data_IF_804130214827
#
_entry.id   IF_804130214827
#
_cell.length_a   1.000
_cell.length_b   1.000
_cell.length_c   1.000
_cell.angle_alpha   90.00
_cell.angle_beta   90.00
_cell.angle_gamma   90.00
#
_symmetry.space_group_name_H-M   'P 1'
#
loop_
_entity.id
_entity.type
_entity.pdbx_description
1 polymer ?
#
# COMPACT_ATOMS: atom_id res chain seq x y z
N UNK A 1 -25.60 60.71 25.08
CA UNK A 1 -25.17 59.36 25.86
C UNK A 1 -24.38 58.19 25.10
N UNK A 2 -23.01 58.35 24.08
CA UNK A 2 -22.45 57.66 23.19
C UNK A 2 -22.73 56.09 23.91
N UNK A 3 -23.11 55.27 23.11
CA UNK A 3 -22.67 53.76 23.46
C UNK A 3 -21.76 53.18 23.34
N UNK A 4 -20.84 52.66 23.76
CA UNK A 4 -19.73 51.91 24.20
C UNK A 4 -20.20 50.55 23.22
N UNK A 5 -19.46 50.00 22.32
CA UNK A 5 -19.70 48.77 21.68
C UNK A 5 -18.51 47.77 22.11
N UNK A 6 -18.97 46.92 22.71
CA UNK A 6 -18.29 45.63 23.68
C UNK A 6 -18.33 44.71 22.45
N UNK A 7 -16.62 44.17 21.94
CA UNK A 7 -16.15 42.98 21.15
C UNK A 7 -15.99 42.17 21.96
N UNK A 8 -16.62 41.10 22.09
CA UNK A 8 -16.40 39.43 22.62
C UNK A 8 -15.82 38.79 21.61
N UNK A 9 -14.10 38.32 21.65
CA UNK A 9 -13.74 37.51 20.96
C UNK A 9 -13.37 36.41 21.98
N UNK A 10 -13.73 35.23 20.92
CA UNK A 10 -13.38 33.63 21.67
C UNK A 10 -12.07 33.38 21.00
N UNK A 11 -11.44 32.89 21.75
CA UNK A 11 -10.35 31.98 20.63
C UNK A 11 -10.13 30.40 20.78
N UNK A 12 -10.38 29.52 20.55
CA UNK A 12 -10.13 28.07 21.23
C UNK A 12 -8.67 27.92 19.93
N UNK A 13 -8.15 27.10 20.77
CA UNK A 13 -7.17 26.43 20.52
C UNK A 13 -7.49 25.11 19.56
N UNK A 14 -6.67 25.02 18.41
CA UNK A 14 -6.91 24.44 17.49
C UNK A 14 -5.78 23.42 16.69
N UNK A 15 -4.84 23.45 17.74
CA UNK A 15 -3.33 23.30 17.38
C UNK A 15 -3.11 21.72 17.27
N UNK A 16 -3.56 21.11 18.20
CA UNK A 16 -3.76 19.82 18.53
C UNK A 16 -4.34 18.66 17.24
N UNK A 17 -5.82 19.63 17.12
CA UNK A 17 -6.97 19.23 15.96
C UNK A 17 -6.29 19.24 14.84
N UNK A 18 -5.68 20.04 14.05
CA UNK A 18 -4.87 20.23 12.49
C UNK A 18 -3.48 19.55 12.64
N UNK A 19 -2.62 19.39 13.92
CA UNK A 19 -1.77 18.34 13.54
C UNK A 19 -2.04 16.85 13.58
N UNK A 20 -3.28 16.57 14.40
CA UNK A 20 -3.77 15.14 14.45
C UNK A 20 -4.31 14.79 12.34
N UNK A 21 -5.28 15.47 11.68
CA UNK A 21 -5.68 15.85 10.38
C UNK A 21 -4.21 15.43 9.53
N UNK A 22 -3.53 16.43 9.87
CA UNK A 22 -2.00 16.49 9.54
C UNK A 22 -1.27 14.83 9.32
N UNK A 23 -1.18 14.79 10.44
CA UNK A 23 -0.74 13.42 10.65
C UNK A 23 -1.61 12.30 10.17
N UNK A 24 -2.58 11.99 10.56
CA UNK A 24 -3.77 11.07 9.39
C UNK A 24 -3.73 11.27 7.75
N UNK A 25 -3.60 12.43 7.48
CA UNK A 25 -3.40 12.66 5.73
C UNK A 25 -1.93 12.11 5.62
N UNK A 26 -0.80 12.45 5.96
CA UNK A 26 0.26 12.08 5.78
C UNK A 26 0.33 10.15 5.61
N UNK A 27 -0.07 9.81 6.85
CA UNK A 27 -0.44 8.26 7.01
C UNK A 27 -1.29 7.31 6.14
N UNK A 28 -1.85 8.17 5.22
CA UNK A 28 -3.19 7.93 4.13
C UNK A 28 -2.26 8.14 3.42
N UNK A 29 -1.48 8.92 2.40
CA UNK A 29 -0.62 8.94 1.68
C UNK A 29 0.35 8.22 1.91
N UNK A 30 1.04 7.64 2.63
CA UNK A 30 2.12 6.72 2.90
C UNK A 30 1.63 5.31 2.27
N UNK A 31 0.56 5.02 2.97
CA UNK A 31 -0.42 3.86 2.74
C UNK A 31 -0.63 3.16 1.48
N UNK A 32 -1.04 4.43 0.61
CA UNK A 32 -1.34 4.67 -0.70
C UNK A 32 -0.13 4.36 -1.61
N UNK A 33 1.20 4.88 -1.17
CA UNK A 33 2.64 4.80 -2.40
C UNK A 33 3.05 3.50 -1.70
N UNK A 34 2.77 3.01 -0.80
CA UNK A 34 3.25 1.63 -0.08
C UNK A 34 2.42 0.59 -1.02
N UNK A 35 1.39 0.87 -1.33
CA UNK A 35 0.27 -0.04 -2.03
C UNK A 35 0.82 -0.20 -3.00
N UNK A 36 1.44 1.15 -4.10
CA UNK A 36 1.29 0.96 -5.69
C UNK A 36 3.00 0.67 -5.57
N UNK A 37 3.79 1.04 -4.79
CA UNK A 37 5.56 -0.06 -4.71
C UNK A 37 5.18 -1.52 -4.46
N UNK A 38 4.35 -2.04 -3.89
CA UNK A 38 4.09 -3.52 -3.67
C UNK A 38 3.38 -4.16 -5.09
N UNK A 39 2.45 -2.85 -5.91
CA UNK A 39 2.47 -3.94 -7.03
C UNK A 39 3.37 -4.10 -7.94
N UNK A 40 4.30 -3.37 -7.98
CA UNK A 40 5.05 -2.79 -8.84
C UNK A 40 6.51 -3.78 -8.37
N UNK A 41 6.00 -4.44 -7.22
CA UNK A 41 7.41 -5.52 -7.05
C UNK A 41 7.17 -6.93 -7.68
N UNK A 42 6.03 -6.95 -7.30
CA UNK A 42 5.26 -8.43 -7.81
C UNK A 42 5.94 -8.72 -9.32
N UNK A 43 5.46 -7.27 -10.27
CA UNK A 43 5.48 -7.51 -11.54
C UNK A 43 6.99 -8.04 -12.21
N UNK A 44 7.70 -6.92 -11.12
CA UNK A 44 9.17 -7.06 -11.00
C UNK A 44 9.80 -8.25 -10.40
N UNK A 45 9.33 -9.17 -9.55
CA UNK A 45 9.89 -10.77 -9.20
C UNK A 45 9.20 -11.91 -10.43
N UNK A 46 8.06 -11.95 -10.60
CA UNK A 46 7.18 -12.17 -12.16
C UNK A 46 8.57 -12.54 -13.31
N UNK A 47 8.52 -11.18 -13.82
CA UNK A 47 9.86 -11.29 -14.85
C UNK A 47 10.93 -12.05 -14.73
N UNK A 48 11.68 -11.89 -13.82
CA UNK A 48 13.03 -13.09 -13.44
C UNK A 48 12.58 -14.30 -13.85
N UNK A 49 11.57 -14.76 -12.87
CA UNK A 49 10.53 -15.87 -12.69
C UNK A 49 10.77 -16.60 -13.86
N UNK A 50 9.58 -15.95 -15.11
CA UNK A 50 9.33 -16.25 -16.26
C UNK A 50 10.10 -16.26 -16.96
N UNK A 51 12.02 -16.24 -16.87
CA UNK A 51 12.79 -15.91 -17.36
C UNK A 51 13.68 -17.12 -16.78
N UNK A 52 13.94 -17.88 -15.95
CA UNK A 52 14.00 -18.99 -14.95
C UNK A 52 13.45 -20.09 -15.40
N UNK A 53 11.93 -20.02 -15.94
CA UNK A 53 10.64 -20.98 -15.91
C UNK A 53 11.01 -21.34 -17.30
N UNK A 54 11.53 -20.35 -18.11
CA UNK A 54 11.70 -20.61 -19.67
C UNK A 54 13.24 -20.94 -19.91
N UNK A 55 13.63 -20.66 -19.23
CA UNK A 55 15.27 -21.42 -19.38
C UNK A 55 14.96 -23.11 -18.79
N UNK A 56 14.43 -23.32 -17.09
CA UNK A 56 14.62 -24.28 -17.03
C UNK A 56 13.41 -25.38 -17.90
N UNK A 57 12.59 -25.05 -18.80
CA UNK A 57 11.36 -25.88 -19.41
C UNK A 57 12.42 -26.07 -20.71
N UNK A 58 13.40 -25.77 -20.97
CA UNK A 58 13.89 -26.20 -22.37
C UNK A 58 15.16 -27.28 -21.89
N UNK A 59 15.14 -27.85 -20.79
CA UNK A 59 15.74 -28.90 -20.52
C UNK A 59 15.13 -29.64 -19.51
N UNK A 60 15.53 -31.54 -19.90
CA UNK A 60 14.56 -32.62 -18.74
C UNK A 60 15.41 -32.71 -17.87
N UNK A 61 15.89 -32.17 -17.03
CA UNK A 61 16.82 -32.72 -15.88
C UNK A 61 16.29 -32.51 -14.73
N UNK A 62 16.65 -33.62 -14.18
CA UNK A 62 16.29 -33.47 -12.43
C UNK A 62 16.41 -32.38 -11.83
N UNK A 63 17.14 -31.58 -12.08
CA UNK A 63 17.24 -30.00 -11.41
C UNK A 63 16.41 -29.33 -11.99
N UNK A 64 16.05 -29.61 -13.81
CA UNK A 64 15.07 -28.71 -14.03
C UNK A 64 14.06 -28.44 -13.73
N UNK A 65 13.23 -30.32 -13.37
CA UNK A 65 12.08 -30.32 -12.59
C UNK A 65 12.20 -29.60 -10.90
N UNK A 66 13.30 -29.56 -10.33
CA UNK A 66 13.08 -29.12 -9.28
C UNK A 66 13.12 -27.44 -9.28
N UNK A 67 13.85 -26.85 -10.43
CA UNK A 67 13.91 -25.62 -10.97
C UNK A 67 12.54 -24.64 -10.87
N UNK A 68 11.43 -25.61 -11.77
CA UNK A 68 10.04 -25.42 -12.20
C UNK A 68 9.12 -25.49 -10.66
N UNK A 69 9.51 -26.39 -9.99
CA UNK A 69 8.90 -26.52 -8.38
C UNK A 69 9.06 -25.53 -7.88
N UNK A 70 10.16 -25.14 -7.74
CA UNK A 70 10.19 -23.78 -6.91
C UNK A 70 10.29 -22.86 -7.09
N UNK A 71 9.65 -21.96 -8.71
CA UNK A 71 9.83 -21.38 -9.23
C UNK A 71 7.82 -21.47 -8.93
N UNK A 72 7.10 -22.26 -9.16
CA UNK A 72 6.07 -22.49 -8.83
C UNK A 72 5.47 -22.12 -7.20
N UNK A 73 6.39 -22.57 -6.51
CA UNK A 73 6.26 -22.00 -4.96
C UNK A 73 6.13 -20.42 -4.82
N UNK A 74 7.39 -19.97 -5.53
CA UNK A 74 7.39 -18.62 -5.75
C UNK A 74 6.01 -17.85 -6.34
N UNK A 75 5.74 -18.11 -7.22
CA UNK A 75 4.47 -17.44 -8.07
C UNK A 75 2.86 -17.66 -7.01
N UNK A 76 3.05 -18.47 -6.41
CA UNK A 76 1.94 -19.07 -5.28
C UNK A 76 2.11 -17.51 -4.19
N UNK A 77 3.26 -17.36 -3.46
CA UNK A 77 3.87 -16.35 -2.99
C UNK A 77 3.26 -15.51 -3.11
N UNK A 78 4.08 -14.80 -4.66
CA UNK A 78 3.35 -13.72 -5.32
C UNK A 78 2.26 -13.11 -4.96
N UNK A 79 1.60 -14.43 -5.52
CA UNK A 79 0.10 -14.14 -5.59
C UNK A 79 -0.79 -13.97 -4.70
N UNK A 80 0.09 -14.61 -3.61
CA UNK A 80 -0.67 -14.49 -1.72
C UNK A 80 -0.43 -12.87 -1.53
N UNK A 81 0.30 -12.25 -1.57
CA UNK A 81 1.02 -11.29 -1.32
C UNK A 81 0.18 -10.41 -2.36
N UNK A 82 -0.21 -10.31 -3.96
CA UNK A 82 -1.36 -9.44 -4.40
C UNK A 82 -2.95 -10.07 -3.94
N UNK A 83 -3.15 -10.47 -3.03
CA UNK A 83 -4.73 -10.63 -2.58
C UNK A 83 -4.77 -10.60 -1.27
N UNK A 84 -3.75 -10.09 -0.64
CA UNK A 84 -3.72 -9.56 0.79
C UNK A 84 -3.43 -8.07 0.70
N UNK A 85 -3.04 -7.92 -0.28
CA UNK A 85 -3.56 -6.20 -0.80
C UNK A 85 -4.83 -5.94 -1.12
N UNK A 86 -5.70 -6.48 -1.43
CA UNK A 86 -6.97 -6.33 -1.84
C UNK A 86 -7.79 -5.92 -0.41
N UNK A 87 -7.47 -6.14 0.79
CA UNK A 87 -7.35 -6.00 2.17
C UNK A 87 -7.17 -4.68 2.64
N UNK A 88 -5.44 -4.46 2.07
CA UNK A 88 -4.93 -2.99 2.31
C UNK A 88 -5.94 -1.94 1.33
N UNK A 89 -6.24 -2.16 0.52
CA UNK A 89 -6.95 -1.09 -0.42
C UNK A 89 -8.48 -1.36 0.47
N UNK A 90 -9.32 -2.16 0.50
CA UNK A 90 -10.78 -1.93 1.66
C UNK A 90 -10.15 -1.01 2.65
N UNK A 91 -9.32 -1.07 3.50
CA UNK A 91 -8.85 -0.64 4.74
C UNK A 91 -8.40 0.78 3.86
N UNK A 92 -7.17 1.31 3.14
CA UNK A 92 -7.40 2.47 2.65
C UNK A 92 -8.86 3.14 2.13
N UNK A 93 -9.65 2.13 1.50
CA UNK A 93 -11.06 2.93 0.93
C UNK A 93 -11.99 3.29 1.96
N UNK A 94 -11.96 2.53 3.32
CA UNK A 94 -12.45 2.77 4.74
C UNK A 94 -11.71 4.10 5.48
N UNK A 95 -10.89 4.15 5.55
CA UNK A 95 -10.06 5.54 6.19
C UNK A 95 -10.31 6.63 4.94
N UNK A 96 -10.30 6.64 3.71
CA UNK A 96 -10.37 7.63 3.05
C UNK A 96 -12.30 7.98 3.25
N UNK A 97 -13.19 7.03 3.55
CA UNK A 97 -14.45 7.67 3.13
C UNK A 97 -14.39 7.90 4.51
N UNK A 98 -13.85 7.86 5.65
CA UNK A 98 -14.10 8.45 7.24
C UNK A 98 -13.43 9.26 7.47
N UNK A 99 -12.41 9.78 6.70
CA UNK A 99 -11.48 10.76 7.36
C UNK A 99 -10.93 11.47 6.48
N UNK A 100 -11.08 11.27 4.37
CA UNK A 100 -10.49 12.28 3.62
C UNK A 100 -11.55 13.52 3.10
#
# INVERSE_FOLDING_TARGET
MDGEQVVISISRDISERERLESLKKNALQQIGHNIEQFATLGDHIRNPLAVIVGLASLEETASSVQILEAAGLIDALVTELDRGWIESENVRAFLRKHYG
#
